data_IF_264041450092
#
_entry.id   IF_264041450092
#
_cell.length_a   1.000
_cell.length_b   1.000
_cell.length_c   1.000
_cell.angle_alpha   90.00
_cell.angle_beta   90.00
_cell.angle_gamma   90.00
#
_symmetry.space_group_name_H-M   'P 1'
#
loop_
_entity.id
_entity.type
_entity.pdbx_description
1 polymer ?
#
# COMPACT_ATOMS: atom_id res chain seq x y z
N UNK A 1 -18.29 27.47 34.36
CA UNK A 1 -17.04 26.68 34.79
C UNK A 1 -17.16 25.36 33.86
N UNK A 2 -17.03 25.03 32.61
CA UNK A 2 -16.82 23.88 32.12
C UNK A 2 -16.05 24.09 30.54
N UNK A 3 -15.31 23.28 31.25
CA UNK A 3 -13.89 23.27 29.67
C UNK A 3 -14.71 23.02 28.82
N UNK A 4 -13.75 23.78 27.62
CA UNK A 4 -13.60 23.44 25.88
C UNK A 4 -12.57 21.68 25.94
N UNK A 5 -13.80 20.82 24.95
CA UNK A 5 -12.59 20.36 23.80
C UNK A 5 -13.50 20.45 22.10
N UNK A 6 -13.65 21.80 22.26
CA UNK A 6 -14.11 21.69 20.27
C UNK A 6 -13.37 21.11 19.71
N UNK A 7 -13.04 19.77 18.84
CA UNK A 7 -12.67 19.13 17.82
C UNK A 7 -12.56 20.92 16.76
N UNK A 8 -11.47 21.20 16.70
CA UNK A 8 -11.48 22.37 15.57
C UNK A 8 -11.13 21.60 14.67
N UNK A 9 -11.95 21.99 12.92
CA UNK A 9 -11.88 21.54 12.21
C UNK A 9 -10.79 21.62 11.39
N UNK A 10 -9.96 21.33 10.99
CA UNK A 10 -8.45 20.74 10.50
C UNK A 10 -8.17 22.23 9.89
N UNK A 11 -7.08 22.83 10.42
CA UNK A 11 -6.90 24.17 9.77
C UNK A 11 -6.44 24.61 8.28
N UNK A 12 -7.53 24.64 7.56
CA UNK A 12 -7.35 24.80 6.02
C UNK A 12 -5.72 25.89 5.86
N UNK A 13 -4.84 25.63 4.87
CA UNK A 13 -3.79 26.18 5.00
C UNK A 13 -3.99 26.86 3.48
N UNK A 14 -4.43 28.39 3.42
CA UNK A 14 -3.89 28.77 2.39
C UNK A 14 -3.02 28.93 1.29
N UNK A 15 -1.42 28.44 1.94
CA UNK A 15 -1.09 27.76 0.71
C UNK A 15 -0.57 26.49 0.23
N UNK A 16 -1.55 25.96 0.36
CA UNK A 16 -2.01 24.76 0.42
C UNK A 16 -3.30 24.37 -1.08
N UNK A 17 -3.84 26.08 -0.91
CA UNK A 17 -5.49 26.15 -2.13
C UNK A 17 -5.08 26.81 -3.30
N UNK A 18 -5.42 26.69 -4.29
CA UNK A 18 -5.53 27.47 -5.58
C UNK A 18 -7.08 27.35 -5.92
N UNK A 19 -7.15 28.18 -7.21
CA UNK A 19 -8.83 28.06 -7.30
C UNK A 19 -8.07 28.00 -9.08
N UNK A 20 -8.85 27.20 -9.62
CA UNK A 20 -8.84 26.37 -11.08
C UNK A 20 -10.01 26.76 -11.50
N UNK A 21 -9.84 27.35 -13.12
CA UNK A 21 -10.78 28.09 -13.85
C UNK A 21 -11.25 26.83 -14.61
N UNK A 22 -11.85 26.54 -15.06
CA UNK A 22 -12.46 25.84 -16.31
C UNK A 22 -13.92 26.19 -17.59
N UNK A 23 -12.83 26.28 -18.61
CA UNK A 23 -14.34 26.75 -19.48
C UNK A 23 -13.50 27.80 -20.51
N UNK A 24 -14.00 28.25 -21.49
CA UNK A 24 -13.52 29.27 -22.56
C UNK A 24 -13.42 30.55 -21.84
N UNK A 25 -11.91 31.57 -21.43
CA UNK A 25 -12.12 32.78 -20.88
C UNK A 25 -12.80 33.80 -20.59
N UNK A 26 -13.60 33.62 -19.11
CA UNK A 26 -14.11 35.20 -19.26
C UNK A 26 -14.37 35.28 -17.30
N UNK A 27 -13.66 34.86 -16.68
CA UNK A 27 -13.85 34.78 -15.28
C UNK A 27 -12.43 35.75 -14.79
N UNK A 28 -12.51 37.23 -15.00
CA UNK A 28 -11.00 37.92 -14.59
C UNK A 28 -12.19 39.16 -13.66
N UNK A 29 -11.83 39.29 -12.05
CA UNK A 29 -12.14 40.06 -11.77
C UNK A 29 -11.94 39.97 -9.85
N UNK A 30 -12.57 38.85 -9.49
CA UNK A 30 -12.80 38.52 -8.60
C UNK A 30 -11.54 37.41 -7.42
N UNK A 31 -10.77 38.74 -6.37
CA UNK A 31 -9.35 38.06 -5.51
C UNK A 31 -9.92 37.72 -4.53
N UNK A 32 -10.16 35.84 -4.80
CA UNK A 32 -10.77 34.94 -3.93
C UNK A 32 -9.59 35.02 -2.68
N UNK A 33 -10.38 35.64 -1.37
CA UNK A 33 -9.43 35.40 -0.52
C UNK A 33 -9.99 34.64 0.40
N UNK A 34 -9.24 33.61 1.39
CA UNK A 34 -9.39 32.71 2.56
C UNK A 34 -8.41 33.10 3.54
N UNK A 35 -9.28 33.31 5.18
CA UNK A 35 -8.31 34.02 5.55
C UNK A 35 -7.44 35.10 5.76
N UNK A 36 -7.62 36.07 4.47
CA UNK A 36 -7.64 36.94 4.58
C UNK A 36 -5.98 36.89 3.53
N UNK A 37 -5.76 35.98 3.06
CA UNK A 37 -4.76 35.77 2.09
C UNK A 37 -5.68 35.27 0.68
N UNK A 38 -4.67 36.16 -0.04
CA UNK A 38 -5.00 35.87 -1.47
C UNK A 38 -5.02 34.77 -2.44
N UNK A 39 -6.19 34.07 -2.58
CA UNK A 39 -5.79 32.69 -3.45
C UNK A 39 -5.02 32.76 -4.47
N UNK A 40 -4.18 31.76 -5.06
CA UNK A 40 -3.60 32.24 -6.53
C UNK A 40 -4.04 31.05 -7.48
N UNK A 41 -4.58 31.77 -8.89
CA UNK A 41 -5.26 31.11 -10.06
C UNK A 41 -4.30 30.11 -10.30
N UNK A 42 -4.70 28.86 -10.21
CA UNK A 42 -3.34 27.78 -10.88
C UNK A 42 -3.86 26.29 -11.64
N UNK A 43 -3.02 26.51 -12.89
CA UNK A 43 -4.01 25.72 -14.51
C UNK A 43 -3.51 24.42 -13.76
N UNK A 44 -2.85 23.76 -12.70
CA UNK A 44 -2.40 22.70 -11.94
C UNK A 44 -2.46 22.94 -10.63
N UNK A 45 -3.21 21.13 -10.20
CA UNK A 45 -3.80 21.27 -8.87
C UNK A 45 -3.70 19.91 -8.30
N UNK A 46 -2.95 19.23 -7.25
CA UNK A 46 -3.46 17.78 -6.68
C UNK A 46 -4.77 17.76 -5.73
N UNK A 47 -5.98 17.13 -5.60
CA UNK A 47 -7.19 17.08 -5.56
C UNK A 47 -7.07 15.98 -4.89
N UNK A 48 -7.54 15.62 -4.01
CA UNK A 48 -7.76 13.96 -3.31
C UNK A 48 -6.61 12.88 -3.73
N UNK A 49 -5.38 13.74 -3.95
CA UNK A 49 -4.87 12.69 -4.50
C UNK A 49 -4.71 12.73 -6.29
N UNK A 50 -5.58 13.10 -7.16
CA UNK A 50 -5.76 13.30 -8.44
C UNK A 50 -5.26 14.46 -9.01
N UNK A 51 -4.30 14.80 -9.87
CA UNK A 51 -3.66 15.69 -10.71
C UNK A 51 -4.87 15.94 -11.81
N UNK A 52 -5.24 17.28 -11.10
CA UNK A 52 -6.20 18.22 -11.94
C UNK A 52 -5.40 18.93 -12.80
N UNK A 53 -6.02 18.89 -14.42
CA UNK A 53 -5.00 20.25 -15.26
C UNK A 53 -6.58 21.20 -15.82
N UNK A 54 -6.58 22.54 -16.06
CA UNK A 54 -7.45 22.94 -16.45
C UNK A 54 -7.67 23.17 -18.16
N UNK A 55 -6.91 22.46 -18.76
CA UNK A 55 -7.18 22.13 -20.23
C UNK A 55 -8.50 20.69 -20.65
N UNK A 56 -8.54 20.99 -21.48
CA UNK A 56 -9.59 19.81 -22.06
C UNK A 56 -9.24 18.60 -21.72
N UNK A 57 -8.34 18.10 -21.28
CA UNK A 57 -8.49 16.78 -20.63
C UNK A 57 -7.91 16.85 -19.75
N UNK A 58 -8.84 17.12 -18.69
CA UNK A 58 -8.23 17.50 -16.96
C UNK A 58 -7.82 16.52 -16.43
N UNK A 59 -7.81 15.38 -17.09
CA UNK A 59 -6.76 13.92 -15.97
C UNK A 59 -5.67 13.34 -16.69
N UNK A 60 -5.00 14.06 -17.77
CA UNK A 60 -4.71 13.45 -18.60
C UNK A 60 -2.82 12.92 -18.18
N UNK A 61 -2.68 14.04 -17.22
CA UNK A 61 -1.76 13.98 -16.53
C UNK A 61 -1.48 12.89 -15.25
N UNK A 62 -2.56 13.09 -14.31
CA UNK A 62 -3.12 11.53 -13.55
C UNK A 62 -2.85 10.56 -14.52
N UNK A 63 -3.65 10.22 -15.55
CA UNK A 63 -4.22 8.92 -16.20
C UNK A 63 -2.85 8.77 -16.98
N UNK A 64 -1.72 9.89 -17.44
CA UNK A 64 0.17 9.35 -17.60
C UNK A 64 0.54 8.77 -16.61
N UNK A 65 0.80 9.55 -15.22
CA UNK A 65 1.30 9.33 -14.01
C UNK A 65 0.62 7.78 -13.61
N UNK A 66 -0.71 7.50 -13.65
CA UNK A 66 -0.90 6.12 -13.44
C UNK A 66 -0.38 4.82 -14.39
N UNK A 67 -0.07 5.40 -15.43
CA UNK A 67 0.04 4.16 -16.55
C UNK A 67 1.66 3.84 -16.29
N UNK A 68 2.28 4.64 -16.40
CA UNK A 68 4.19 4.72 -15.95
C UNK A 68 3.77 4.02 -14.52
N UNK A 69 2.95 4.00 -13.86
CA UNK A 69 3.50 3.57 -12.55
C UNK A 69 2.54 2.30 -12.32
N UNK A 70 1.13 2.22 -12.85
CA UNK A 70 0.95 0.17 -13.54
C UNK A 70 2.21 -0.23 -14.21
N UNK A 71 2.64 0.20 -15.40
CA UNK A 71 3.80 -0.41 -15.92
C UNK A 71 5.03 -1.03 -14.99
N UNK A 72 5.46 -0.31 -14.22
CA UNK A 72 6.64 -0.77 -12.60
C UNK A 72 6.01 -1.52 -12.56
N UNK A 73 4.71 -1.68 -11.55
CA UNK A 73 4.28 -2.97 -10.86
C UNK A 73 3.88 -3.78 -12.04
N UNK A 74 3.91 -4.02 -13.15
CA UNK A 74 3.70 -4.94 -14.07
C UNK A 74 5.41 -5.68 -13.78
N UNK A 75 6.10 -4.58 -13.72
CA UNK A 75 7.44 -5.12 -13.95
C UNK A 75 8.32 -6.05 -12.79
N UNK A 76 7.97 -5.30 -11.67
CA UNK A 76 8.24 -5.85 -10.14
C UNK A 76 7.36 -7.02 -9.84
N UNK A 77 5.93 -6.77 -10.27
CA UNK A 77 5.24 -7.79 -10.16
C UNK A 77 5.90 -9.63 -10.71
N UNK A 78 6.19 -9.04 -11.82
CA UNK A 78 6.31 -9.71 -13.20
C UNK A 78 7.83 -11.08 -12.90
N UNK A 79 8.27 -9.87 -12.07
CA UNK A 79 9.88 -10.91 -11.42
C UNK A 79 9.70 -11.24 -10.28
N UNK A 80 8.64 -10.86 -9.62
CA UNK A 80 8.23 -12.01 -7.99
C UNK A 80 7.78 -12.51 -8.40
N UNK A 81 6.91 -13.05 -9.21
CA UNK A 81 6.07 -14.23 -9.46
C UNK A 81 7.01 -15.24 -10.38
N UNK A 82 7.88 -15.06 -11.16
CA UNK A 82 8.16 -15.81 -12.04
C UNK A 82 8.70 -17.34 -11.80
N UNK A 83 9.37 -17.41 -10.81
CA UNK A 83 9.14 -18.57 -9.89
C UNK A 83 8.20 -19.25 -8.65
N UNK A 84 6.71 -18.69 -9.12
CA UNK A 84 5.88 -19.01 -8.08
C UNK A 84 5.39 -20.40 -8.63
N UNK A 85 4.53 -21.41 -7.61
CA UNK A 85 3.75 -22.59 -8.37
C UNK A 85 2.95 -22.40 -9.22
N UNK A 86 2.58 -21.29 -9.17
CA UNK A 86 1.37 -20.62 -10.69
C UNK A 86 1.51 -19.52 -10.45
N UNK A 87 2.15 -18.71 -11.49
CA UNK A 87 2.78 -18.09 -11.68
C UNK A 87 1.14 -16.57 -12.56
N UNK A 88 0.30 -16.93 -12.73
CA UNK A 88 -1.14 -16.50 -13.25
C UNK A 88 -1.94 -16.13 -11.57
N UNK A 89 -1.92 -16.72 -10.80
CA UNK A 89 -2.95 -16.53 -9.84
C UNK A 89 -2.18 -15.65 -8.79
N UNK A 90 -0.73 -15.88 -8.25
CA UNK A 90 0.39 -15.24 -7.62
C UNK A 90 0.14 -13.80 -8.18
N UNK A 91 -0.02 -13.70 -9.43
CA UNK A 91 0.76 -12.14 -10.05
C UNK A 91 -0.86 -11.54 -9.78
N UNK A 92 -1.88 -12.33 -10.17
CA UNK A 92 -3.44 -11.66 -10.14
C UNK A 92 -3.53 -11.28 -8.39
N UNK A 93 -3.13 -12.12 -7.38
CA UNK A 93 -3.60 -11.68 -6.40
C UNK A 93 -2.25 -10.35 -5.86
N UNK A 94 -1.36 -10.60 -6.18
CA UNK A 94 -0.57 -9.33 -5.66
C UNK A 94 -0.92 -8.32 -6.59
N UNK A 95 -1.76 -7.57 -7.96
CA UNK A 95 -1.58 -6.87 -8.74
C UNK A 95 -3.05 -6.40 -8.05
N UNK A 96 -4.00 -6.96 -7.33
CA UNK A 96 -5.19 -6.75 -6.59
C UNK A 96 -4.84 -5.79 -5.10
N UNK A 97 -3.73 -6.82 -4.23
CA UNK A 97 -3.45 -6.46 -3.08
C UNK A 97 -2.68 -5.15 -3.00
N UNK A 98 -1.18 -5.27 -4.05
CA UNK A 98 -0.76 -4.01 -4.15
C UNK A 98 -0.19 -3.20 -5.45
N UNK A 99 -0.89 -3.55 -6.66
CA UNK A 99 -0.34 -2.78 -7.37
C UNK A 99 -1.91 -1.69 -7.32
N UNK A 100 -3.39 -2.00 -7.15
CA UNK A 100 -4.53 -1.95 -7.25
C UNK A 100 -4.32 -0.48 -6.28
N UNK A 101 -3.88 -1.07 -5.07
CA UNK A 101 -4.11 -0.13 -3.57
C UNK A 101 -3.15 1.09 -3.89
N UNK A 102 -1.96 0.73 -4.29
CA UNK A 102 -0.62 1.60 -4.45
C UNK A 102 -0.99 2.79 -6.06
N UNK A 103 -2.41 2.24 -7.04
CA UNK A 103 -2.14 2.79 -8.17
C UNK A 103 -3.86 3.53 -7.70
N UNK A 104 -4.13 3.18 -7.33
CA UNK A 104 -6.06 3.95 -6.88
C UNK A 104 -6.10 5.16 -5.62
N UNK A 105 -4.86 5.24 -4.68
CA UNK A 105 -5.41 5.87 -3.63
C UNK A 105 -5.91 5.00 -2.63
N UNK A 106 -5.23 3.49 -2.27
CA UNK A 106 -5.95 2.63 -1.60
C UNK A 106 -4.35 3.10 -0.54
N UNK A 107 -4.65 3.83 0.24
CA UNK A 107 -3.85 4.36 1.37
C UNK A 107 -1.91 3.43 1.18
N UNK A 108 -0.94 3.72 1.58
CA UNK A 108 0.34 2.86 1.69
C UNK A 108 -0.08 2.15 2.88
N UNK A 109 -1.14 1.67 3.25
CA UNK A 109 -1.55 0.69 4.15
C UNK A 109 -0.93 -0.83 4.65
N UNK A 110 -1.89 -1.28 3.55
CA UNK A 110 -1.98 -2.69 3.15
C UNK A 110 0.09 -2.66 2.79
N UNK A 111 0.38 -1.76 1.84
CA UNK A 111 1.69 -2.36 1.45
C UNK A 111 1.99 -2.27 2.66
N UNK A 112 2.64 -1.90 3.93
CA UNK A 112 2.83 -2.09 5.81
C UNK A 112 2.56 -2.96 5.98
N UNK A 113 1.25 -3.49 6.09
CA UNK A 113 0.79 -4.18 6.68
C UNK A 113 1.61 -5.40 5.89
N UNK A 114 1.28 -6.24 4.94
CA UNK A 114 1.92 -6.78 3.86
C UNK A 114 2.96 -7.16 4.19
N UNK A 115 3.77 -6.09 4.40
CA UNK A 115 4.92 -5.88 4.54
C UNK A 115 5.53 -7.00 6.10
N UNK A 116 4.63 -6.26 7.01
CA UNK A 116 5.13 -6.62 8.11
C UNK A 116 4.51 -8.11 8.51
N UNK A 117 3.54 -8.67 7.91
CA UNK A 117 2.70 -9.76 8.39
C UNK A 117 3.03 -10.78 7.40
N UNK A 118 3.25 -10.51 6.19
CA UNK A 118 4.60 -12.03 5.20
C UNK A 118 5.76 -11.76 5.85
N UNK A 119 6.30 -10.98 6.52
CA UNK A 119 7.90 -11.01 6.64
C UNK A 119 8.63 -10.33 5.76
N UNK A 120 8.11 -9.82 4.51
CA UNK A 120 8.89 -9.29 2.91
C UNK A 120 9.92 -8.24 3.46
N UNK A 121 11.19 -8.50 2.62
CA UNK A 121 12.03 -7.18 2.98
C UNK A 121 11.53 -6.86 1.47
N UNK A 122 11.49 -5.56 1.63
CA UNK A 122 11.09 -4.29 0.31
C UNK A 122 12.08 -4.33 -0.52
N UNK A 123 11.61 -4.43 -2.29
CA UNK A 123 12.88 -4.56 -3.34
C UNK A 123 13.79 -4.02 -2.65
N UNK A 124 14.12 -2.14 -2.13
CA UNK A 124 15.10 -1.61 -2.11
C UNK A 124 16.54 -2.18 -1.08
N UNK A 125 15.74 -3.13 0.15
CA UNK A 125 16.62 -4.10 1.12
C UNK A 125 17.06 -4.93 0.17
N UNK A 126 16.86 -6.03 -0.66
CA UNK A 126 16.67 -6.53 -0.92
C UNK A 126 17.92 -6.43 -2.52
N UNK A 127 18.01 -5.18 -2.98
CA UNK A 127 18.88 -4.78 -3.88
C UNK A 127 19.82 -4.53 -3.22
N UNK A 128 20.16 -3.69 -2.15
CA UNK A 128 20.87 -3.08 -0.87
C UNK A 128 21.88 -4.39 -0.96
N UNK A 129 21.35 -5.59 0.03
CA UNK A 129 22.21 -6.64 0.52
C UNK A 129 22.87 -7.35 -0.93
N UNK A 130 22.03 -7.52 -1.81
CA UNK A 130 22.56 -8.53 -3.03
C UNK A 130 23.92 -7.61 -3.84
N UNK A 131 23.45 -6.41 -3.73
CA UNK A 131 24.97 -5.28 -4.11
C UNK A 131 26.24 -5.06 -3.50
N UNK A 132 25.48 -5.28 -1.86
CA UNK A 132 26.76 -4.92 -1.45
C UNK A 132 27.47 -6.52 -1.00
N UNK A 133 26.70 -7.59 -1.41
CA UNK A 133 27.02 -8.54 -1.55
C UNK A 133 28.02 -9.09 -2.33
N UNK A 134 27.47 -8.52 -3.94
CA UNK A 134 28.02 -8.52 -5.01
C UNK A 134 29.81 -8.15 -4.75
N UNK A 135 29.76 -6.71 -4.51
CA UNK A 135 30.96 -5.43 -3.89
C UNK A 135 31.77 -6.73 -3.01
N UNK A 136 31.59 -7.30 -1.97
CA UNK A 136 31.98 -7.97 -1.01
C UNK A 136 32.71 -9.28 -1.72
N UNK A 137 32.18 -9.34 -2.78
CA UNK A 137 32.66 -10.87 -3.16
C UNK A 137 33.61 -10.59 -4.52
N UNK A 138 33.56 -9.10 -5.11
CA UNK A 138 34.73 -8.80 -6.12
C UNK A 138 36.08 -8.50 -5.19
N UNK A 139 36.46 -7.87 -4.49
CA UNK A 139 37.30 -7.99 -3.51
C UNK A 139 37.82 -9.20 -2.85
N UNK A 140 37.15 -9.82 -2.68
CA UNK A 140 37.69 -11.50 -2.44
C UNK A 140 38.36 -12.48 -3.32
N UNK A 141 38.07 -12.42 -4.67
CA UNK A 141 38.21 -12.58 -6.13
C UNK A 141 40.30 -12.31 -6.10
N UNK A 142 40.93 -13.20 -6.63
CA UNK A 142 42.30 -13.17 -7.03
C UNK A 142 42.27 -12.11 -7.59
N UNK A 143 43.42 -10.85 -7.46
CA UNK A 143 43.88 -9.81 -8.10
C UNK A 143 44.02 -10.23 -10.04
N UNK A 144 43.98 -11.24 -10.29
CA UNK A 144 44.53 -11.98 -11.33
C UNK A 144 42.84 -12.01 -11.84
N UNK A 145 42.10 -12.12 -11.32
CA UNK A 145 40.12 -12.29 -11.56
C UNK A 145 39.85 -10.85 -13.23
N UNK A 146 39.58 -10.79 -14.43
CA UNK A 146 39.09 -9.91 -14.62
C UNK A 146 37.78 -8.91 -14.16
N UNK A 147 37.14 -9.99 -13.41
CA UNK A 147 35.85 -9.50 -12.95
C UNK A 147 36.11 -8.51 -11.70
N UNK A 148 36.98 -8.99 -10.80
CA UNK A 148 37.95 -7.62 -10.18
C UNK A 148 38.99 -6.56 -10.20
N UNK A 149 39.43 -6.63 -11.47
CA UNK A 149 40.49 -5.92 -12.05
C UNK A 149 39.61 -5.12 -12.69
N UNK A 150 38.33 -5.31 -13.86
CA UNK A 150 37.19 -4.25 -13.98
C UNK A 150 36.62 -3.35 -12.83
N UNK A 151 36.42 -3.67 -11.89
CA UNK A 151 35.39 -3.56 -10.81
C UNK A 151 37.01 -2.44 -9.93
N UNK A 152 38.02 -2.54 -9.34
CA UNK A 152 38.80 -1.98 -9.34
C UNK A 152 39.09 -0.86 -10.22
N UNK A 153 39.15 -1.10 -11.20
CA UNK A 153 39.53 -0.12 -12.76
C UNK A 153 38.67 0.78 -12.85
N UNK A 154 37.03 0.41 -12.46
CA UNK A 154 36.09 1.49 -12.45
C UNK A 154 35.81 2.12 -11.17
N UNK A 155 36.09 1.54 -9.89
CA UNK A 155 36.49 2.74 -8.89
C UNK A 155 37.70 3.64 -9.01
N UNK A 156 38.75 2.97 -9.31
CA UNK A 156 40.23 4.22 -9.41
C UNK A 156 39.69 5.10 -10.68
N UNK A 157 39.28 4.81 -11.78
CA UNK A 157 38.84 5.71 -12.60
C UNK A 157 37.67 6.11 -12.59
N UNK A 158 37.23 6.78 -11.69
CA UNK A 158 36.40 7.47 -11.11
C UNK A 158 34.72 7.12 -11.93
N UNK A 159 34.91 6.49 -12.88
CA UNK A 159 34.03 6.10 -13.84
C UNK A 159 32.64 6.02 -13.24
N UNK A 160 31.45 6.91 -13.34
CA UNK A 160 30.58 7.03 -12.79
C UNK A 160 29.24 6.70 -13.78
N UNK A 161 29.45 4.82 -13.59
CA UNK A 161 28.64 4.10 -14.20
C UNK A 161 26.82 4.02 -13.51
N UNK A 162 26.13 3.40 -13.86
CA UNK A 162 24.74 3.72 -13.57
C UNK A 162 24.76 2.21 -12.13
N UNK A 163 25.42 1.49 -12.27
CA UNK A 163 25.73 0.75 -11.23
C UNK A 163 26.52 1.06 -10.21
N UNK A 164 27.64 2.19 -10.14
CA UNK A 164 28.18 3.17 -9.26
C UNK A 164 27.40 3.84 -8.41
N UNK A 165 26.71 4.76 -9.44
CA UNK A 165 25.35 5.64 -9.10
C UNK A 165 24.53 5.64 -7.96
N UNK A 166 23.93 4.14 -8.47
CA UNK A 166 22.83 3.16 -7.94
C UNK A 166 23.27 2.71 -6.40
N UNK A 167 24.65 1.98 -6.61
CA UNK A 167 25.32 1.88 -5.14
C UNK A 167 25.69 2.86 -4.51
N UNK A 168 26.25 3.64 -4.38
CA UNK A 168 26.55 4.89 -3.61
C UNK A 168 24.90 5.20 -3.09
N UNK A 169 23.92 5.56 -3.78
CA UNK A 169 22.48 6.08 -3.27
C UNK A 169 22.29 4.76 -2.08
N UNK A 170 22.39 3.69 -2.54
CA UNK A 170 22.22 2.30 -1.72
C UNK A 170 22.82 2.56 -0.13
N UNK A 171 24.10 2.88 -0.04
CA UNK A 171 25.00 2.94 0.50
C UNK A 171 24.60 4.04 1.02
N UNK A 172 24.77 4.78 1.00
CA UNK A 172 24.19 6.40 2.00
C UNK A 172 22.65 6.02 2.15
N UNK A 173 21.73 5.27 2.16
CA UNK A 173 20.54 5.38 2.16
C UNK A 173 20.19 4.49 3.78
N UNK A 174 21.10 3.26 3.56
CA UNK A 174 21.10 2.25 4.76
C UNK A 174 22.92 2.62 5.76
N UNK A 175 23.49 3.88 5.32
CA UNK A 175 24.59 4.07 5.87
C UNK A 175 25.45 2.60 6.09
N UNK A 176 26.04 1.96 5.04
CA UNK A 176 27.04 0.61 4.68
C UNK A 176 28.38 1.37 4.86
N UNK A 177 29.15 0.51 5.11
CA UNK A 177 30.61 1.07 5.53
C UNK A 177 31.18 0.99 4.03
N UNK A 178 32.07 1.71 3.49
CA UNK A 178 32.44 2.07 2.49
C UNK A 178 34.07 0.19 2.49
N UNK A 179 33.59 -0.34 1.21
CA UNK A 179 34.86 -1.23 1.30
C UNK A 179 36.32 -1.01 1.80
N UNK A 180 36.65 -0.67 2.92
CA UNK A 180 38.16 -0.51 3.31
C UNK A 180 38.25 -1.86 3.11
N UNK A 181 39.67 -2.08 2.46
CA UNK A 181 40.17 -3.73 1.66
C UNK A 181 41.10 -4.62 3.61
N UNK A 182 41.27 -3.43 4.35
CA UNK A 182 42.22 -3.95 5.48
C UNK A 182 41.17 -3.70 6.66
N UNK A 183 40.34 -3.73 7.39
CA UNK A 183 39.37 -3.96 8.20
C UNK A 183 38.45 -4.98 8.20
N UNK A 184 38.93 -5.77 9.28
CA UNK A 184 38.02 -7.24 9.78
C UNK A 184 36.55 -6.13 9.82
N UNK A 185 35.30 -6.22 9.46
CA UNK A 185 34.90 -5.67 9.57
C UNK A 185 33.71 -6.25 10.57
N UNK A 186 33.31 -6.08 11.83
CA UNK A 186 33.05 -7.18 12.39
C UNK A 186 31.43 -7.97 11.89
N UNK A 187 31.21 -9.44 12.33
CA UNK A 187 30.42 -9.96 11.93
C UNK A 187 28.82 -9.77 11.90
N UNK A 188 28.63 -8.57 12.03
CA UNK A 188 27.16 -7.89 11.39
C UNK A 188 27.07 -8.57 10.24
N UNK A 189 26.17 -8.82 9.86
CA UNK A 189 25.82 -9.25 8.35
C UNK A 189 25.47 -8.27 7.90
N UNK A 190 25.87 -7.47 6.74
CA UNK A 190 25.43 -6.44 5.67
C UNK A 190 24.16 -6.58 5.58
N UNK A 191 23.48 -7.95 5.80
CA UNK A 191 21.70 -8.46 5.59
C UNK A 191 21.20 -7.91 7.22
N UNK A 192 21.68 -8.16 8.48
CA UNK A 192 21.23 -7.38 9.86
C UNK A 192 21.00 -5.93 10.20
N UNK A 193 22.25 -5.35 8.88
CA UNK A 193 22.22 -3.54 9.02
C UNK A 193 21.08 -3.40 8.31
N UNK A 194 20.97 -4.07 7.58
CA UNK A 194 19.84 -3.40 6.32
C UNK A 194 18.33 -3.63 7.04
N UNK A 195 18.04 -5.30 7.06
CA UNK A 195 17.06 -5.25 8.01
C UNK A 195 16.63 -4.47 9.21
N UNK A 196 17.38 -4.01 10.43
CA UNK A 196 17.26 -3.26 11.38
C UNK A 196 16.95 -1.91 10.52
N UNK A 197 17.38 -1.52 9.68
CA UNK A 197 17.29 0.14 8.97
C UNK A 197 15.68 -0.07 8.53
N UNK A 198 15.38 -1.30 7.51
CA UNK A 198 14.28 -1.32 7.09
C UNK A 198 12.82 -1.28 8.11
N UNK A 199 13.42 -2.28 9.27
CA UNK A 199 12.05 -2.47 10.38
C UNK A 199 11.87 -0.85 11.16
N UNK A 200 12.62 -0.02 11.62
CA UNK A 200 12.82 1.38 12.05
C UNK A 200 12.32 2.26 10.85
N UNK A 201 12.26 2.34 9.52
CA UNK A 201 11.43 2.91 8.44
C UNK A 201 9.85 2.35 8.36
N UNK A 202 10.03 1.04 8.49
CA UNK A 202 8.27 0.60 8.79
C UNK A 202 7.60 1.05 9.55
N UNK A 203 8.49 0.89 10.56
CA UNK A 203 7.42 1.67 12.33
C UNK A 203 7.46 3.06 12.18
N UNK A 204 8.51 3.95 11.53
CA UNK A 204 8.38 5.10 11.12
C UNK A 204 7.18 5.82 10.29
N UNK A 205 7.11 4.71 9.15
CA UNK A 205 5.94 5.14 7.89
C UNK A 205 4.81 4.61 8.26
N UNK A 206 4.79 3.32 9.59
CA UNK A 206 3.34 3.01 9.96
C UNK A 206 2.98 3.82 10.65
N UNK A 207 3.36 4.29 12.14
CA UNK A 207 3.13 5.35 13.18
C UNK A 207 2.56 6.66 12.19
N UNK A 208 2.70 7.17 10.91
CA UNK A 208 2.21 8.39 10.53
C UNK A 208 1.08 8.29 9.59
N UNK A 209 0.32 6.59 10.06
CA UNK A 209 -0.59 6.15 9.21
C UNK A 209 -1.58 6.35 10.95
N UNK A 210 -2.85 6.94 11.09
CA UNK A 210 -3.63 6.53 11.52
C UNK A 210 -4.36 5.69 11.43
N UNK A 211 -4.52 4.77 10.50
CA UNK A 211 -5.17 3.78 10.01
C UNK A 211 -4.31 2.55 10.88
N UNK A 212 -2.93 2.70 10.88
CA UNK A 212 -2.52 1.60 11.61
C UNK A 212 -1.94 1.50 12.73
N UNK A 213 -2.66 2.67 13.42
CA UNK A 213 -2.10 2.53 15.36
C UNK A 213 -2.95 1.11 15.93
N UNK A 214 -4.01 0.28 15.21
CA UNK A 214 -4.46 -0.85 16.30
C UNK A 214 -3.26 -2.26 15.25
N UNK A 215 -2.95 -2.08 14.38
CA UNK A 215 -2.22 -3.26 13.68
C UNK A 215 -0.98 -3.02 14.14
N UNK A 216 -0.10 -1.87 14.79
CA UNK A 216 0.92 -1.35 15.46
C UNK A 216 0.84 -1.81 16.80
N UNK A 217 -0.34 -1.60 17.80
CA UNK A 217 -0.22 -2.05 18.92
C UNK A 217 -0.08 -3.83 19.03
N UNK A 218 -0.06 -4.77 18.12
CA UNK A 218 -0.33 -5.93 18.12
C UNK A 218 0.82 -6.29 17.50
N UNK A 219 1.73 -5.53 16.51
CA UNK A 219 2.58 -5.89 15.68
C UNK A 219 3.90 -5.33 15.56
N UNK A 220 4.47 -6.24 16.37
CA UNK A 220 6.38 -5.95 16.64
C UNK A 220 7.45 -5.88 15.85
N UNK A 221 7.52 -6.48 14.91
CA UNK A 221 8.25 -7.29 14.03
C UNK A 221 7.85 -7.37 12.23
N UNK A 222 8.63 -7.03 11.32
CA UNK A 222 8.32 -7.64 10.37
C UNK A 222 8.49 -9.24 10.23
N UNK A 223 7.65 -10.11 10.51
CA UNK A 223 7.96 -11.37 10.41
C UNK A 223 6.27 -12.51 9.97
N UNK A 224 6.61 -13.07 9.65
CA UNK A 224 5.03 -13.91 8.78
C UNK A 224 4.52 -14.59 10.22
N UNK A 225 3.43 -13.69 9.82
CA UNK A 225 2.08 -14.51 11.17
C UNK A 225 1.99 -15.47 10.46
N UNK A 226 1.60 -16.82 11.51
CA UNK A 226 1.49 -17.99 11.45
C UNK A 226 -0.07 -17.57 11.44
N UNK A 227 -1.28 -17.44 11.66
CA UNK A 227 -2.34 -17.48 11.75
C UNK A 227 -3.17 -17.14 10.43
N UNK A 228 -2.47 -16.82 9.65
CA UNK A 228 -2.99 -16.72 8.00
C UNK A 228 -3.13 -18.21 6.98
N UNK A 229 -4.49 -18.21 6.99
CA UNK A 229 -4.84 -19.32 5.92
C UNK A 229 -5.21 -18.46 4.56
N UNK A 230 -5.67 -19.40 3.28
CA UNK A 230 -5.95 -19.10 2.25
C UNK A 230 -7.73 -19.06 2.78
N UNK A 231 -8.37 -18.85 3.74
CA UNK A 231 -9.96 -18.94 4.15
C UNK A 231 -10.01 -17.43 3.88
N UNK A 232 -11.58 -17.49 3.20
CA UNK A 232 -12.15 -16.08 3.25
C UNK A 232 -12.12 -15.46 4.72
N UNK A 233 -12.09 -15.95 5.88
CA UNK A 233 -12.33 -15.44 6.94
C UNK A 233 -11.28 -15.06 7.16
N UNK A 234 -10.15 -15.52 7.08
CA UNK A 234 -8.62 -15.04 7.23
C UNK A 234 -8.06 -14.17 6.29
N UNK A 235 -8.96 -13.59 4.86
CA UNK A 235 -8.67 -12.71 3.82
C UNK A 235 -9.10 -11.36 4.80
N UNK A 236 -10.64 -11.50 4.90
CA UNK A 236 -11.47 -10.33 5.76
C UNK A 236 -10.45 -10.03 6.77
N UNK A 237 -10.08 -10.53 8.04
CA UNK A 237 -9.01 -10.86 9.11
C UNK A 237 -7.81 -9.67 8.55
N UNK A 238 -7.19 -9.97 7.58
CA UNK A 238 -6.24 -9.05 6.67
C UNK A 238 -6.42 -8.00 7.17
N UNK A 239 -7.90 -7.99 5.88
CA UNK A 239 -8.11 -6.30 5.29
C UNK A 239 -8.87 -5.81 6.87
N UNK A 240 -9.23 -6.15 7.74
CA UNK A 240 -9.21 -5.44 8.79
C UNK A 240 -7.98 -5.00 9.62
N UNK A 241 -7.47 -6.02 9.93
CA UNK A 241 -6.01 -5.56 10.60
C UNK A 241 -5.20 -4.77 9.72
N UNK A 242 -5.59 -4.11 8.60
CA UNK A 242 -4.71 -3.67 7.79
C UNK A 242 -5.46 -2.06 7.14
N UNK A 243 -6.76 -2.30 7.81
CA UNK A 243 -7.92 -0.76 7.58
C UNK A 243 -8.10 -0.63 6.45
N UNK A 244 -8.07 -1.99 5.97
CA UNK A 244 -8.78 -1.84 4.12
C UNK A 244 -10.08 -2.31 4.09
N UNK A 245 -10.84 -3.07 5.29
CA UNK A 245 -12.07 -3.83 5.24
C UNK A 245 -12.63 -2.61 4.58
N UNK A 246 -13.10 -3.44 3.28
CA UNK A 246 -14.48 -2.65 2.62
C UNK A 246 -15.91 -2.19 4.02
N UNK A 247 -16.37 -1.15 3.65
CA UNK A 247 -17.64 -0.86 4.70
C UNK A 247 -18.12 -2.01 4.22
N UNK A 248 -18.79 -2.74 5.53
CA UNK A 248 -19.68 -4.07 5.73
C UNK A 248 -20.74 -4.00 5.02
N UNK A 249 -20.62 -5.19 3.48
CA UNK A 249 -20.62 -5.33 2.56
C UNK A 249 -21.86 -6.09 2.75
N UNK A 250 -22.98 -5.93 2.17
CA UNK A 250 -24.24 -6.52 2.27
C UNK A 250 -23.76 -7.96 2.43
N UNK A 251 -23.03 -8.73 1.36
CA UNK A 251 -22.61 -9.86 1.82
C UNK A 251 -21.96 -10.40 3.24
N UNK A 252 -21.41 -9.60 3.50
CA UNK A 252 -20.31 -9.75 5.09
C UNK A 252 -21.72 -9.66 5.80
N UNK A 253 -22.85 -8.79 6.10
CA UNK A 253 -23.75 -9.12 7.08
C UNK A 253 -24.82 -10.08 6.78
N UNK A 254 -25.03 -10.19 5.78
CA UNK A 254 -26.06 -11.36 5.39
C UNK A 254 -25.00 -12.83 5.42
N UNK A 255 -24.46 -13.02 4.94
CA UNK A 255 -23.81 -14.81 4.49
C UNK A 255 -22.82 -14.76 5.77
N UNK A 256 -22.04 -14.07 6.75
CA UNK A 256 -20.82 -13.77 6.69
C UNK A 256 -20.34 -13.74 8.19
N UNK A 257 -21.52 -13.54 8.76
CA UNK A 257 -22.00 -12.55 10.29
C UNK A 257 -22.65 -13.66 11.09
N UNK A 258 -21.96 -14.79 11.88
CA UNK A 258 -22.99 -15.44 12.45
C UNK A 258 -23.57 -15.10 13.87
N UNK A 259 -22.81 -14.02 14.31
CA UNK A 259 -23.49 -13.40 15.63
C UNK A 259 -24.76 -12.27 15.65
N UNK A 260 -25.14 -11.89 14.27
CA UNK A 260 -26.69 -11.34 13.12
C UNK A 260 -27.48 -12.68 13.53
N UNK A 261 -28.82 -12.58 15.00
CA UNK A 261 -29.65 -13.60 14.62
C UNK A 261 -30.97 -13.26 13.62
N UNK A 262 -31.82 -13.74 13.16
CA UNK A 262 -31.52 -15.69 13.16
C UNK A 262 -30.31 -15.67 12.15
N UNK A 263 -29.60 -16.46 12.42
CA UNK A 263 -28.14 -17.05 11.72
C UNK A 263 -28.14 -17.27 9.88
N UNK A 264 -27.47 -17.21 8.89
CA UNK A 264 -27.53 -17.64 7.53
C UNK A 264 -27.44 -18.87 7.37
N UNK A 265 -28.59 -19.47 6.77
CA UNK A 265 -29.16 -20.85 6.39
C UNK A 265 -28.23 -21.03 5.02
N UNK A 266 -27.80 -20.03 4.57
CA UNK A 266 -27.44 -20.28 2.57
C UNK A 266 -26.16 -19.56 2.49
N UNK A 267 -25.12 -20.32 1.88
CA UNK A 267 -23.84 -19.61 1.61
C UNK A 267 -23.90 -18.72 0.21
N UNK A 268 -25.10 -18.86 -0.77
CA UNK A 268 -24.96 -18.30 -1.70
C UNK A 268 -26.00 -16.81 -1.62
N UNK A 269 -25.60 -15.38 -1.86
CA UNK A 269 -25.86 -14.14 -1.64
C UNK A 269 -27.23 -14.12 -2.52
N UNK A 270 -26.70 -14.77 -4.02
CA UNK A 270 -27.86 -15.00 -5.23
C UNK A 270 -29.28 -15.50 -4.52
N UNK A 271 -29.32 -16.40 -3.61
CA UNK A 271 -30.54 -17.05 -2.96
C UNK A 271 -30.64 -16.46 -2.03
N UNK A 272 -29.88 -15.64 -1.19
CA UNK A 272 -30.58 -15.26 0.26
C UNK A 272 -31.17 -13.52 -0.35
N UNK A 273 -30.68 -13.58 -1.67
CA UNK A 273 -31.73 -12.07 -1.72
C UNK A 273 -32.56 -12.73 -3.06
N UNK A 274 -33.14 -13.74 -2.85
CA UNK A 274 -34.18 -14.32 -3.98
C UNK A 274 -34.14 -14.02 -5.44
N UNK A 275 -32.67 -13.92 -5.74
CA UNK A 275 -32.42 -13.71 -7.43
C UNK A 275 -32.76 -15.55 -8.07
N UNK A 276 -32.26 -16.35 -6.99
CA UNK A 276 -32.16 -17.48 -7.15
C UNK A 276 -33.30 -18.66 -7.23
N UNK A 277 -34.05 -19.46 -7.27
CA UNK A 277 -34.96 -20.31 -6.83
C UNK A 277 -34.04 -21.06 -6.05
N UNK A 278 -33.83 -21.59 -5.42
CA UNK A 278 -33.85 -22.93 -4.23
C UNK A 278 -34.59 -24.31 -5.12
N UNK A 279 -34.07 -25.23 -5.02
CA UNK A 279 -34.36 -26.23 -5.84
C UNK A 279 -35.55 -27.18 -5.36
N UNK A 280 -36.18 -26.54 -3.81
CA UNK A 280 -37.36 -26.80 -3.45
C UNK A 280 -38.80 -25.61 -3.63
N UNK A 281 -39.28 -25.69 -4.92
CA UNK A 281 -40.13 -24.97 -5.17
C UNK A 281 -41.47 -24.18 -4.93
N UNK A 282 -41.15 -24.63 -3.38
CA UNK A 282 -42.99 -23.83 -2.98
C UNK A 282 -42.92 -22.82 -1.76
N UNK A 283 -41.23 -23.00 -0.69
CA UNK A 283 -41.48 -22.36 0.48
C UNK A 283 -40.09 -21.71 0.48
N UNK A 284 -39.27 -22.41 0.20
CA UNK A 284 -37.60 -22.36 0.36
C UNK A 284 -37.19 -20.67 0.11
N UNK A 285 -37.57 -19.97 -1.39
CA UNK A 285 -37.28 -18.81 -1.64
C UNK A 285 -37.79 -17.39 -0.85
N UNK A 286 -39.20 -17.84 -0.38
CA UNK A 286 -39.83 -16.91 0.00
C UNK A 286 -39.14 -17.15 1.96
N UNK A 287 -38.17 -17.89 2.37
CA UNK A 287 -37.79 -17.77 3.92
C UNK A 287 -36.27 -17.32 3.55
N UNK A 288 -36.00 -17.22 2.84
CA UNK A 288 -33.85 -16.82 2.83
C UNK A 288 -33.76 -15.76 2.38
N UNK A 289 -35.28 -14.40 1.89
CA UNK A 289 -35.32 -13.06 2.12
C UNK A 289 -36.26 -13.00 3.17
N UNK A 290 -36.75 -13.50 3.75
CA UNK A 290 -37.15 -12.78 4.76
C UNK A 290 -36.17 -13.28 6.23
N UNK A 291 -35.21 -14.15 6.51
CA UNK A 291 -34.44 -14.53 6.89
C UNK A 291 -33.45 -13.08 6.73
N UNK A 292 -32.59 -13.25 5.52
CA UNK A 292 -31.95 -11.67 5.08
C UNK A 292 -32.44 -10.64 5.41
N UNK A 293 -34.34 -10.37 5.47
CA UNK A 293 -34.38 -8.85 6.14
C UNK A 293 -34.67 -8.73 7.53
N UNK A 294 -34.54 -9.71 8.03
CA UNK A 294 -34.65 -10.24 9.81
C UNK A 294 -33.21 -9.28 10.38
N UNK A 295 -32.28 -10.18 9.54
CA UNK A 295 -30.89 -10.10 9.53
C UNK A 295 -30.64 -8.65 9.68
N UNK A 296 -30.81 -7.78 8.58
CA UNK A 296 -30.61 -6.89 8.69
C UNK A 296 -31.17 -5.92 9.36
N UNK A 297 -32.65 -5.72 9.37
CA UNK A 297 -33.05 -5.47 10.70
C UNK A 297 -32.74 -5.21 11.84
N UNK A 298 -32.05 -6.53 12.15
CA UNK A 298 -31.22 -6.54 13.42
C UNK A 298 -30.14 -6.07 13.34
N UNK A 299 -29.20 -6.01 12.30
CA UNK A 299 -28.01 -4.87 12.36
C UNK A 299 -28.06 -3.46 12.29
N UNK A 300 -29.34 -2.76 11.92
CA UNK A 300 -29.62 -1.60 12.16
C UNK A 300 -30.30 -0.98 12.84
N UNK A 301 -30.72 -1.66 13.89
CA UNK A 301 -31.18 -2.07 15.56
C UNK A 301 -30.26 -1.65 16.40
N UNK A 302 -29.03 -2.81 16.18
CA UNK A 302 -27.89 -2.98 17.48
C UNK A 302 -26.30 -3.20 16.66
N UNK A 303 -26.25 -3.01 15.23
CA UNK A 303 -25.07 -3.44 14.85
C UNK A 303 -24.13 -2.54 14.42
N UNK A 304 -25.02 -0.91 13.88
CA UNK A 304 -24.60 -0.05 13.74
C UNK A 304 -23.65 0.76 14.74
N UNK A 305 -22.59 1.30 14.62
CA UNK A 305 -21.46 2.07 15.35
C UNK A 305 -22.28 3.00 15.50
N UNK A 306 -22.35 3.19 17.47
CA UNK A 306 -22.93 4.47 17.51
C UNK A 306 -21.49 5.47 17.36
#
# INVERSE_FOLDING_TARGET
>A
MWGHDGHTPSAVHPQKCGVMVWGPKSYSGEAWSLKGSTLQCTDRVKYLGVHLNTGPRYLEQHEHAMRMKATRYRGILGRQTLWAFNRYEVMRGLWKMVAVPGLTYGNATPIEAIQGDAGWSSFVARETVAKATYEKRFMRLPSANLARQVWVHTIFASCSTKWARRTRSLRDRYHLPTGDVKVAVPAVSTRQLVRQQEREEWVRTAEKKSSMTVYMMGKGDIAKEAFFDNSRGRGLLAEARSGVLPEETIEHIVLLCPKIHPSSETTSLQTALGFVEGEDQRKGARTHVELTKQRLEHWWRYGAPR
#
